data_IF_248019792662
#
_entry.id   IF_248019792662
#
_cell.length_a   1.000
_cell.length_b   1.000
_cell.length_c   1.000
_cell.angle_alpha   90.00
_cell.angle_beta   90.00
_cell.angle_gamma   90.00
#
_symmetry.space_group_name_H-M   'P 1'
#
loop_
_entity.id
_entity.type
_entity.pdbx_description
1 polymer ?
#
# COMPACT_ATOMS: atom_id res chain seq x y z
N UNK A 1 -11.74 -14.46 -2.48
CA UNK A 1 -10.32 -13.15 -2.33
C UNK A 1 -10.82 -12.62 -1.08
N UNK A 2 -10.19 -12.17 -0.07
CA UNK A 2 -11.01 -10.95 0.72
C UNK A 2 -11.02 -9.25 0.35
N UNK A 3 -10.71 -9.26 -0.57
CA UNK A 3 -10.73 -7.88 -1.30
C UNK A 3 -10.56 -8.09 -2.70
N UNK A 4 -11.37 -7.38 -3.66
CA UNK A 4 -11.18 -6.90 -4.85
C UNK A 4 -10.78 -5.54 -5.67
N UNK A 5 -9.65 -5.39 -5.86
CA UNK A 5 -8.98 -4.68 -6.20
C UNK A 5 -9.45 -4.27 -7.20
N UNK A 6 -10.00 -3.21 -7.19
CA UNK A 6 -10.87 -2.76 -8.74
C UNK A 6 -10.10 -1.58 -9.19
N UNK A 7 -8.78 -1.20 -8.65
CA UNK A 7 -8.22 0.13 -9.82
C UNK A 7 -6.67 0.37 -8.87
N UNK A 8 -5.63 0.85 -9.19
CA UNK A 8 -4.41 0.55 -8.82
C UNK A 8 -4.17 2.47 -9.95
N UNK A 9 -3.25 3.26 -9.13
CA UNK A 9 -2.67 4.25 -9.65
C UNK A 9 -1.29 4.70 -8.99
N UNK A 10 -0.59 4.56 -10.21
CA UNK A 10 1.10 5.62 -9.57
C UNK A 10 1.50 6.61 -10.52
N UNK A 11 1.92 7.76 -9.54
CA UNK A 11 2.05 9.10 -10.28
C UNK A 11 3.20 9.84 -9.59
N UNK A 12 4.09 10.11 -10.09
CA UNK A 12 5.16 11.23 -9.34
C UNK A 12 5.93 10.03 -8.09
N UNK A 13 5.78 8.77 -7.96
CA UNK A 13 5.92 8.16 -6.36
C UNK A 13 4.68 7.93 -5.59
N UNK A 14 3.51 9.25 -6.18
CA UNK A 14 2.48 8.39 -5.28
C UNK A 14 1.82 7.56 -5.78
N UNK A 15 0.54 6.98 -4.53
CA UNK A 15 -0.10 5.80 -5.30
C UNK A 15 -1.96 6.08 -4.67
N UNK A 16 -2.29 5.26 -5.23
CA UNK A 16 -3.53 5.46 -4.89
C UNK A 16 -4.48 4.27 -5.71
N UNK A 17 -4.86 3.17 -4.19
CA UNK A 17 -5.44 2.02 -4.61
C UNK A 17 -6.86 1.64 -4.37
N UNK A 18 -8.00 1.57 -5.15
CA UNK A 18 -9.12 1.31 -4.88
C UNK A 18 -9.64 -0.04 -4.76
N UNK A 19 -10.09 -0.66 -3.94
CA UNK A 19 -10.62 -2.15 -3.56
C UNK A 19 -11.69 -1.78 -2.79
N UNK A 20 -12.91 -2.86 -2.65
CA UNK A 20 -13.90 -3.26 -2.63
C UNK A 20 -13.92 -4.73 -1.28
N UNK A 21 -14.04 -4.66 -0.27
CA UNK A 21 -14.51 -5.34 1.07
C UNK A 21 -15.56 -5.94 1.25
N UNK A 22 -15.61 -7.22 1.23
CA UNK A 22 -16.78 -7.73 1.92
C UNK A 22 -16.45 -7.67 3.45
N UNK A 23 -18.10 -7.12 3.74
CA UNK A 23 -18.12 -7.17 5.09
C UNK A 23 -19.83 -7.67 5.25
N UNK A 24 -20.17 -8.26 6.28
CA UNK A 24 -20.89 -8.62 6.32
C UNK A 24 -22.57 -8.68 5.55
N UNK A 25 -22.27 -9.12 4.44
CA UNK A 25 -23.16 -9.09 3.52
C UNK A 25 -23.13 -7.77 2.38
N UNK A 26 -22.37 -7.26 2.99
CA UNK A 26 -22.37 -5.74 1.95
C UNK A 26 -20.45 -5.76 1.25
N UNK A 27 -20.93 -4.99 0.30
CA UNK A 27 -19.53 -4.58 -0.42
C UNK A 27 -19.52 -2.87 -0.03
N UNK A 28 -18.31 -3.06 0.83
CA UNK A 28 -17.37 -1.58 1.27
C UNK A 28 -16.45 -1.37 0.06
N UNK A 29 -16.84 -0.03 -0.53
CA UNK A 29 -15.24 0.22 -1.74
C UNK A 29 -14.40 0.97 -0.66
N UNK A 30 -12.94 0.83 -0.58
CA UNK A 30 -12.00 1.56 -0.06
C UNK A 30 -11.43 2.04 -0.53
N UNK A 31 -10.33 3.31 -0.52
CA UNK A 31 -9.44 3.26 -1.53
C UNK A 31 -8.29 4.15 -0.23
N UNK A 32 -7.09 3.79 -0.51
CA UNK A 32 -5.94 3.57 0.00
C UNK A 32 -4.99 4.40 -0.80
N UNK A 33 -4.17 5.48 0.11
CA UNK A 33 -3.61 6.74 -0.45
C UNK A 33 -2.00 6.64 0.12
N UNK A 34 -0.78 6.63 -0.85
CA UNK A 34 -0.07 6.93 0.10
C UNK A 34 0.92 7.85 -0.77
N UNK A 35 1.84 8.75 -0.18
CA UNK A 35 2.66 9.73 -1.09
C UNK A 35 4.05 9.49 -0.46
N UNK A 36 4.68 8.03 0.13
CA UNK A 36 5.96 7.54 0.32
C UNK A 36 6.46 7.30 -0.92
N UNK A 37 7.73 7.39 -0.75
CA UNK A 37 8.65 6.80 -1.78
C UNK A 37 8.25 4.91 -2.20
N UNK A 38 7.66 4.93 -3.29
CA UNK A 38 7.22 3.42 -3.89
C UNK A 38 8.33 2.10 -2.99
N UNK A 39 7.61 0.87 -2.35
CA UNK A 39 8.60 0.03 -1.88
C UNK A 39 9.37 -0.49 -3.45
N UNK A 40 10.56 -1.06 -3.91
CA UNK A 40 10.85 -1.69 -4.64
C UNK A 40 9.74 -2.64 -5.34
N UNK A 41 9.55 -3.79 -4.82
CA UNK A 41 8.43 -4.74 -5.02
C UNK A 41 6.89 -3.82 -6.12
N UNK A 42 6.80 -2.93 -5.10
CA UNK A 42 5.75 -2.35 -5.88
C UNK A 42 6.20 -1.53 -7.18
N UNK A 43 7.32 -1.20 -7.49
CA UNK A 43 8.03 -0.47 -8.30
C UNK A 43 8.25 -1.68 -9.70
N UNK A 44 8.72 -2.90 -9.45
CA UNK A 44 9.18 -4.03 -10.34
C UNK A 44 7.57 -4.37 -10.77
N UNK A 45 6.48 -4.34 -9.88
CA UNK A 45 4.89 -4.74 -10.43
C UNK A 45 4.33 -2.88 -11.36
N UNK A 46 5.13 -2.17 -10.98
CA UNK A 46 4.42 -0.97 -12.34
C UNK A 46 5.46 -1.19 -13.45
N UNK A 47 6.68 -1.78 -13.75
CA UNK A 47 7.52 -2.01 -14.85
C UNK A 47 6.85 -2.98 -15.55
N UNK A 48 6.33 -4.20 -15.03
CA UNK A 48 5.57 -5.44 -15.48
C UNK A 48 4.61 -5.18 -16.11
N UNK A 49 3.72 -3.89 -15.80
CA UNK A 49 2.63 -3.20 -15.96
C UNK A 49 2.83 -2.65 -17.45
N UNK A 50 4.02 -1.92 -17.29
CA UNK A 50 4.38 -1.08 -18.82
C UNK A 50 4.79 -2.14 -19.92
N UNK A 51 5.85 -3.23 -19.38
CA UNK A 51 6.25 -4.18 -20.47
C UNK A 51 4.89 -4.54 -20.77
N UNK A 52 3.70 -5.12 -19.92
CA UNK A 52 2.68 -5.81 -20.52
C UNK A 52 2.07 -4.93 -21.98
N UNK A 53 1.80 -3.64 -21.42
CA UNK A 53 1.38 -2.37 -21.94
C UNK A 53 2.03 -2.09 -23.66
N UNK A 54 3.09 -2.25 -23.74
CA UNK A 54 3.89 -2.34 -25.09
C UNK A 54 4.18 -4.11 -25.35
N UNK A 55 4.03 -4.98 -25.29
CA UNK A 55 3.79 -6.45 -25.76
C UNK A 55 2.60 -6.01 -26.37
N UNK A 56 1.32 -5.53 -25.65
CA UNK A 56 -0.05 -5.75 -26.91
C UNK A 56 0.01 -4.89 -27.27
N UNK A 57 0.35 -3.60 -27.24
CA UNK A 57 0.21 -2.55 -28.28
C UNK A 57 1.43 -2.02 -29.05
N UNK A 58 1.85 -2.47 -30.40
CA UNK A 58 2.91 -2.32 -31.16
C UNK A 58 2.62 -1.23 -31.49
N UNK A 59 2.11 -0.29 -31.11
CA UNK A 59 1.84 1.27 -31.54
C UNK A 59 2.86 1.86 -30.74
N UNK A 60 3.17 1.28 -29.22
CA UNK A 60 4.08 2.32 -28.46
C UNK A 60 5.48 1.37 -28.73
N UNK A 61 5.57 0.59 -29.27
CA UNK A 61 7.03 0.23 -29.81
C UNK A 61 8.02 1.26 -30.00
N UNK A 62 7.45 1.92 -30.97
CA UNK A 62 9.08 2.71 -31.14
C UNK A 62 8.86 4.55 -30.15
N UNK A 63 7.67 4.16 -29.43
CA UNK A 63 7.77 5.25 -28.06
C UNK A 63 7.65 4.63 -26.98
N UNK A 64 8.06 3.52 -26.55
CA UNK A 64 8.36 3.10 -25.36
C UNK A 64 9.22 3.79 -23.98
N UNK A 65 9.98 4.88 -24.42
CA UNK A 65 11.07 5.83 -23.62
C UNK A 65 10.00 6.74 -23.23
N UNK A 66 9.39 7.36 -24.10
CA UNK A 66 7.91 8.47 -24.03
C UNK A 66 6.70 8.24 -23.12
N UNK A 67 6.68 6.32 -22.72
CA UNK A 67 5.61 5.76 -22.71
C UNK A 67 5.79 5.94 -20.90
N UNK A 68 4.68 6.43 -20.08
CA UNK A 68 4.24 5.91 -19.08
C UNK A 68 3.20 5.39 -18.31
N UNK A 69 3.37 4.40 -18.02
CA UNK A 69 1.73 3.54 -17.18
C UNK A 69 1.29 4.58 -15.70
N UNK A 70 -0.30 4.90 -15.65
CA UNK A 70 -0.22 6.17 -14.36
C UNK A 70 -1.57 5.05 -13.65
N UNK A 71 -1.85 4.23 -14.65
CA UNK A 71 -3.19 3.30 -13.69
C UNK A 71 -3.17 2.22 -14.12
N UNK A 72 -3.67 1.71 -13.74
CA UNK A 72 -4.80 0.05 -13.98
C UNK A 72 -6.19 0.10 -13.32
N UNK A 73 -7.09 -0.30 -14.15
CA UNK A 73 -8.48 -1.11 -13.70
C UNK A 73 -8.34 -2.43 -14.41
N UNK A 74 -9.32 -2.96 -13.05
CA UNK A 74 -9.89 -4.52 -13.17
C UNK A 74 -11.07 -5.02 -13.08
N UNK A 75 -11.29 -5.81 -14.33
CA UNK A 75 -12.61 -6.14 -14.31
C UNK A 75 -12.26 -7.93 -13.67
N UNK A 76 -13.32 -7.89 -13.36
CA UNK A 76 -13.36 -10.00 -12.92
C UNK A 76 -14.56 -10.71 -13.05
N UNK A 77 -14.54 -11.89 -13.29
CA UNK A 77 -15.45 -12.60 -13.73
C UNK A 77 -16.02 -12.36 -15.36
N UNK A 78 -16.30 -13.70 -16.04
CA UNK A 78 -17.27 -13.70 -17.03
C UNK A 78 -17.66 -14.77 -17.59
N UNK A 79 -17.87 -14.88 -19.10
CA UNK A 79 -18.19 -16.19 -19.26
C UNK A 79 -17.68 -17.60 -18.92
N UNK A 80 -16.28 -16.87 -19.04
CA UNK A 80 -15.15 -18.26 -18.74
C UNK A 80 -14.65 -17.62 -17.58
N UNK A 81 -14.79 -17.04 -16.82
CA UNK A 81 -13.52 -16.71 -15.61
C UNK A 81 -14.49 -16.57 -14.49
N UNK A 82 -13.91 -17.11 -13.14
CA UNK A 82 -14.54 -17.70 -12.02
C UNK A 82 -14.51 -16.12 -11.46
N UNK A 83 -15.96 -16.04 -10.40
CA UNK A 83 -16.09 -14.33 -10.15
C UNK A 83 -14.64 -13.56 -9.28
N UNK A 84 -14.00 -14.24 -8.86
CA UNK A 84 -12.56 -14.06 -8.29
C UNK A 84 -11.18 -13.86 -9.36
N UNK A 85 -11.85 -13.92 -10.73
CA UNK A 85 -10.23 -14.19 -11.12
C UNK A 85 -10.60 -12.78 -12.55
N UNK A 86 -9.23 -12.15 -12.70
CA UNK A 86 -9.70 -11.13 -13.32
C UNK A 86 -9.89 -11.52 -14.78
N UNK A 87 -11.00 -11.14 -15.60
CA UNK A 87 -11.19 -10.99 -16.83
C UNK A 87 -11.00 -10.12 -17.75
N UNK A 88 -10.47 -9.20 -17.31
CA UNK A 88 -10.16 -7.89 -18.18
C UNK A 88 -9.22 -6.81 -17.63
N UNK A 89 -8.19 -6.08 -17.68
CA UNK A 89 -7.89 -5.19 -17.92
C UNK A 89 -7.80 -3.89 -18.56
N UNK A 90 -7.67 -2.53 -17.42
CA UNK A 90 -7.97 -1.21 -18.66
C UNK A 90 -6.71 -0.29 -18.18
N UNK A 91 -5.78 -0.12 -18.88
CA UNK A 91 -4.63 0.67 -18.74
C UNK A 91 -4.49 2.55 -19.49
N UNK A 92 -4.39 3.36 -18.18
CA UNK A 92 -4.28 4.37 -18.10
C UNK A 92 -2.86 4.71 -18.72
N UNK A 93 -2.04 6.03 -18.99
CA UNK A 93 -0.77 6.40 -18.98
C UNK A 93 -0.98 7.83 -20.09
N UNK A 94 0.36 7.98 -20.05
CA UNK A 94 0.48 8.96 -21.12
C UNK A 94 1.87 9.19 -21.78
N UNK A 95 2.22 9.70 -22.61
CA UNK A 95 3.12 9.74 -23.65
C UNK A 95 3.83 11.29 -23.43
N UNK A 96 4.75 11.63 -22.72
CA UNK A 96 5.52 12.85 -22.74
C UNK A 96 6.25 13.26 -24.00
N UNK A 97 6.39 13.99 -24.77
CA UNK A 97 8.07 14.31 -25.78
C UNK A 97 8.57 15.22 -25.36
N UNK A 98 9.89 15.22 -25.89
CA UNK A 98 10.86 16.06 -25.75
C UNK A 98 10.45 17.72 -25.53
N UNK A 99 9.46 17.98 -25.25
CA UNK A 99 9.47 19.29 -25.68
C UNK A 99 8.28 19.40 -24.94
N UNK A 100 7.99 18.44 -23.55
CA UNK A 100 7.39 19.06 -22.47
C UNK A 100 5.88 18.27 -22.88
N UNK A 101 5.65 17.84 -24.05
CA UNK A 101 3.74 17.96 -24.45
C UNK A 101 3.47 16.87 -23.89
N UNK A 102 2.01 16.33 -23.32
CA UNK A 102 1.94 15.51 -22.43
C UNK A 102 0.61 14.93 -23.36
N UNK A 103 0.37 14.00 -23.98
CA UNK A 103 -0.43 13.16 -24.70
C UNK A 103 -0.73 11.86 -23.50
N UNK A 104 -2.47 12.26 -23.05
CA UNK A 104 -2.61 11.41 -22.17
C UNK A 104 -3.26 10.16 -22.83
N UNK A 105 -3.61 9.06 -22.76
CA UNK A 105 -3.97 7.80 -23.21
C UNK A 105 -5.04 6.85 -22.57
N UNK A 106 -5.99 6.03 -22.34
CA UNK A 106 -6.82 5.31 -22.07
C UNK A 106 -6.89 3.72 -23.06
N UNK A 107 -6.53 3.06 -22.52
CA UNK A 107 -6.75 1.56 -23.62
C UNK A 107 -8.54 1.51 -23.52
N UNK A 108 -9.28 0.41 -24.41
CA UNK A 108 -10.38 -0.26 -24.26
C UNK A 108 -9.73 -1.14 -23.14
N UNK A 109 -10.98 -2.18 -22.50
CA UNK A 109 -10.89 -3.28 -22.19
C UNK A 109 -10.37 -3.92 -22.73
N UNK A 110 -9.16 -4.63 -22.19
CA UNK A 110 -8.07 -6.06 -22.75
C UNK A 110 -8.48 -7.35 -21.93
N UNK A 111 -8.63 -7.96 -22.95
CA UNK A 111 -9.01 -9.95 -22.32
C UNK A 111 -7.78 -10.12 -21.66
N UNK A 112 -8.18 -10.36 -20.21
CA UNK A 112 -6.60 -11.59 -20.07
C UNK A 112 -6.46 -12.76 -20.24
N UNK A 113 -5.38 -13.14 -21.35
CA UNK A 113 -4.83 -14.64 -21.69
C UNK A 113 -4.41 -14.97 -20.62
N UNK A 114 -3.95 -16.33 -20.68
CA UNK A 114 -3.18 -17.48 -19.50
C UNK A 114 -1.97 -16.81 -18.46
N UNK A 115 -0.88 -16.24 -20.33
CA UNK A 115 0.27 -14.77 -19.79
C UNK A 115 0.19 -13.93 -19.22
N UNK A 116 -0.67 -13.16 -19.60
CA UNK A 116 -1.12 -11.95 -19.15
C UNK A 116 -1.58 -11.97 -17.15
N UNK A 117 -2.62 -13.42 -17.24
CA UNK A 117 -3.12 -13.55 -15.84
C UNK A 117 -1.73 -13.34 -14.62
N UNK A 118 -0.71 -14.36 -15.27
CA UNK A 118 0.36 -14.60 -14.40
C UNK A 118 0.80 -13.41 -13.83
N UNK A 119 1.64 -12.50 -14.62
CA UNK A 119 1.86 -10.83 -14.45
C UNK A 119 0.50 -10.45 -13.55
N UNK A 120 -0.50 -10.28 -14.34
CA UNK A 120 -1.58 -9.63 -13.35
C UNK A 120 -1.57 -10.21 -12.01
N UNK A 121 -1.31 -11.46 -11.47
CA UNK A 121 -1.57 -12.12 -10.48
C UNK A 121 0.01 -11.68 -9.69
N UNK A 122 0.82 -11.90 -10.35
CA UNK A 122 2.00 -10.63 -9.39
C UNK A 122 1.84 -9.49 -8.80
N UNK A 123 1.17 -8.60 -9.31
CA UNK A 123 0.72 -7.39 -9.26
C UNK A 123 -0.17 -7.28 -8.30
N UNK A 124 -1.63 -7.89 -8.16
CA UNK A 124 -2.23 -7.94 -7.32
C UNK A 124 -1.77 -8.42 -5.58
N UNK A 125 -1.03 -9.49 -6.01
CA UNK A 125 -0.47 -10.21 -4.95
C UNK A 125 0.24 -9.39 -3.44
N UNK A 126 1.15 -8.57 -4.39
CA UNK A 126 1.71 -7.49 -3.59
C UNK A 126 0.95 -5.94 -3.41
N UNK A 127 -0.33 -5.63 -4.41
CA UNK A 127 -1.35 -4.69 -3.43
C UNK A 127 -1.97 -5.39 -2.70
N UNK A 128 -2.43 -6.59 -2.71
CA UNK A 128 -3.27 -7.40 -1.26
C UNK A 128 -1.78 -7.46 0.04
N UNK A 129 -1.04 -7.76 -0.24
CA UNK A 129 -0.02 -7.33 0.40
C UNK A 129 0.34 -6.04 1.34
N UNK A 130 -0.22 -5.14 0.46
CA UNK A 130 0.33 -3.92 1.06
C UNK A 130 -1.46 -3.43 1.81
N UNK A 131 -2.10 -3.66 1.53
CA UNK A 131 -3.72 -3.44 1.97
C UNK A 131 -3.90 -4.24 3.19
N UNK A 132 -3.23 -5.59 3.66
CA UNK A 132 -3.00 -6.40 4.78
C UNK A 132 -1.81 -5.75 5.52
N UNK A 133 -1.47 -4.61 5.61
CA UNK A 133 -0.55 -4.28 6.32
C UNK A 133 1.11 -4.68 6.57
N UNK A 134 0.95 -6.36 5.85
CA UNK A 134 2.21 -6.93 5.62
C UNK A 134 3.65 -6.33 5.38
N UNK A 135 3.30 -5.21 4.23
CA UNK A 135 4.47 -4.23 3.83
C UNK A 135 4.25 -3.15 4.32
N UNK A 136 3.89 -2.23 5.07
CA UNK A 136 3.89 -1.32 6.30
C UNK A 136 4.26 -1.53 7.26
N UNK A 137 4.16 -2.82 7.89
CA UNK A 137 4.69 -3.06 9.11
C UNK A 137 6.54 -3.57 9.42
N UNK A 138 6.44 -4.40 7.84
CA UNK A 138 8.08 -4.78 7.86
C UNK A 138 9.00 -3.98 8.36
N UNK A 139 9.13 -2.43 8.28
CA UNK A 139 10.19 -1.61 8.51
C UNK A 139 10.28 -1.47 10.01
N UNK A 140 9.10 -1.43 10.66
CA UNK A 140 8.97 -1.05 12.09
C UNK A 140 9.76 -2.04 13.41
N UNK A 141 10.28 -2.54 12.89
CA UNK A 141 10.36 -4.20 13.71
C UNK A 141 11.93 -4.17 13.23
N UNK A 142 12.57 -4.00 12.14
CA UNK A 142 13.38 -4.49 11.89
C UNK A 142 14.95 -3.54 12.37
N UNK A 143 14.60 -2.10 12.94
CA UNK A 143 15.39 -1.52 14.00
C UNK A 143 15.47 -1.28 15.27
N UNK A 144 14.39 -2.58 16.05
CA UNK A 144 15.10 -2.57 16.79
C UNK A 144 15.54 -4.13 16.84
N UNK A 145 16.01 -4.99 16.29
CA UNK A 145 16.70 -5.87 16.49
C UNK A 145 18.40 -5.48 16.08
N UNK A 146 18.75 -4.64 15.86
CA UNK A 146 19.71 -4.16 15.64
C UNK A 146 20.30 -3.30 17.10
N UNK A 147 19.84 -3.19 18.45
CA UNK A 147 19.81 -2.56 18.90
C UNK A 147 20.38 -3.46 20.47
N UNK A 148 19.65 -4.69 20.23
CA UNK A 148 20.21 -5.22 20.99
C UNK A 148 20.66 -7.00 20.57
N UNK A 149 22.03 -7.10 19.85
CA UNK A 149 22.86 -7.87 19.09
C UNK A 149 24.38 -7.76 19.84
N UNK A 150 24.38 -6.42 20.77
CA UNK A 150 25.63 -6.59 21.53
C UNK A 150 25.63 -5.91 23.08
N UNK A 151 25.32 -6.98 23.78
CA UNK A 151 25.96 -7.38 25.29
C UNK A 151 26.50 -8.63 25.70
N UNK A 152 27.28 -8.77 25.65
CA UNK A 152 28.13 -9.88 25.85
C UNK A 152 27.88 -10.70 27.41
N UNK A 153 27.58 -11.46 27.65
CA UNK A 153 27.99 -12.50 28.53
C UNK A 153 28.43 -12.12 29.95
N UNK A 154 27.85 -12.08 31.14
CA UNK A 154 28.52 -12.49 31.76
C UNK A 154 27.75 -11.70 33.44
N UNK A 155 27.18 -13.45 34.11
CA UNK A 155 27.47 -13.53 35.84
C UNK A 155 26.67 -12.57 36.44
N UNK A 156 25.59 -13.09 37.14
CA UNK A 156 25.15 -13.89 38.89
C UNK A 156 23.78 -12.66 38.60
N UNK A 157 22.60 -12.96 39.55
CA UNK A 157 22.44 -13.36 40.96
C UNK A 157 20.95 -13.59 41.54
N UNK A 158 20.57 -15.05 41.53
CA UNK A 158 19.18 -15.38 41.75
C UNK A 158 19.56 -14.54 43.69
N UNK A 159 18.61 -13.70 43.68
CA UNK A 159 18.54 -13.34 45.64
C UNK A 159 16.97 -13.27 45.34
N UNK A 160 15.94 -13.79 46.28
CA UNK A 160 14.97 -13.15 46.58
C UNK A 160 14.88 -12.28 48.06
N UNK A 161 14.30 -11.77 48.25
CA UNK A 161 13.37 -11.29 49.62
C UNK A 161 12.16 -11.25 49.68
N UNK A 162 11.29 -11.51 50.10
CA UNK A 162 9.94 -11.35 50.93
C UNK A 162 10.54 -10.28 51.75
N UNK A 163 9.59 -9.22 51.73
CA UNK A 163 9.77 -8.25 53.63
C UNK A 163 7.99 -7.58 53.14
N UNK A 164 7.42 -7.99 54.01
CA UNK A 164 5.72 -7.58 54.32
C UNK A 164 6.48 -5.72 54.98
N UNK A 165 5.58 -5.17 54.32
CA UNK A 165 5.35 -3.56 54.74
C UNK A 165 4.11 -3.45 54.61
N UNK A 166 3.11 -3.51 56.19
CA UNK A 166 1.34 -2.97 56.01
C UNK A 166 1.28 -1.56 56.12
N UNK A 167 -0.24 -1.61 55.89
CA UNK A 167 -1.25 0.03 55.83
C UNK A 167 -0.43 0.91 56.61
N UNK A 168 -0.72 2.01 55.45
CA UNK A 168 -1.92 3.03 55.58
C UNK A 168 -1.89 3.99 54.80
N UNK A 169 -3.04 5.02 54.66
CA UNK A 169 -3.15 5.72 54.71
C UNK A 169 -3.33 6.75 53.26
N UNK A 170 -4.72 7.58 52.47
CA UNK A 170 -4.91 8.52 52.21
C UNK A 170 -5.06 8.43 50.38
N UNK A 171 -6.47 8.55 50.45
CA UNK A 171 -7.23 9.49 49.33
C UNK A 171 -6.57 10.44 48.71
N UNK A 172 -6.06 10.36 47.82
CA UNK A 172 -6.58 11.59 46.52
C UNK A 172 -6.42 11.53 45.05
N UNK A 173 -7.89 11.35 44.66
CA UNK A 173 -8.22 11.29 43.01
C UNK A 173 -8.36 12.75 42.88
N UNK A 174 -6.92 12.81 42.07
CA UNK A 174 -6.98 14.21 41.29
C UNK A 174 -7.21 13.89 39.58
N UNK A 175 -7.88 14.73 38.83
CA UNK A 175 -8.03 14.71 37.62
C UNK A 175 -7.19 15.12 36.53
N UNK A 176 -6.21 14.40 35.80
CA UNK A 176 -5.69 15.01 34.92
C UNK A 176 -5.73 15.36 34.08
N UNK A 177 -6.04 16.96 34.07
CA UNK A 177 -6.36 18.34 33.03
C UNK A 177 -5.22 18.66 33.11
N UNK A 178 -4.10 18.38 31.42
CA UNK A 178 -3.44 19.27 30.88
C UNK A 178 -3.05 19.20 29.92
N UNK A 179 -3.06 18.78 28.58
CA UNK A 179 -3.54 18.47 26.97
C UNK A 179 -3.29 20.02 26.83
N UNK A 180 -1.70 20.34 26.03
CA UNK A 180 -1.26 21.71 25.77
C UNK A 180 -2.17 22.67 24.33
N UNK A 181 -3.26 22.06 24.36
CA UNK A 181 -3.91 22.73 22.93
C UNK A 181 -4.74 24.25 23.24
N UNK A 182 -4.55 24.57 24.17
CA UNK A 182 -5.55 25.91 24.09
C UNK A 182 -4.55 27.15 24.79
N UNK A 183 -3.36 27.40 23.50
CA UNK A 183 -2.53 29.11 22.96
C UNK A 183 -2.79 29.33 21.99
N UNK A 184 -4.00 29.66 21.25
CA UNK A 184 -4.02 30.42 20.26
C UNK A 184 -5.38 31.73 19.63
N UNK A 185 -5.94 32.32 21.24
CA UNK A 185 -6.80 33.09 20.23
C UNK A 185 -7.47 33.95 22.00
N UNK A 186 -6.69 35.20 21.63
CA UNK A 186 -6.56 36.23 22.86
C UNK A 186 -5.51 37.26 22.32
N UNK A 187 -5.82 38.09 21.91
CA UNK A 187 -5.02 39.21 21.63
C UNK A 187 -5.31 40.06 19.93
N UNK A 188 -5.99 40.66 20.01
CA UNK A 188 -5.83 42.21 19.57
C UNK A 188 -7.30 43.26 19.75
N UNK A 189 -7.48 43.83 20.79
CA UNK A 189 -8.35 45.50 20.72
C UNK A 189 -9.72 45.09 21.06
#
# INVERSE_FOLDING_TARGET
MRYTITKFKMESGKFDITYTKYVQGMDEQHSLKSYEKPRPEFKEAHVTMKALLLSKFGAFKFAQNMVAVSGIEFRYGGKDFSPDEVSGIKVKGYLRNKESEVCVFSTKWLDVDKDLAEDINLVLGEIEAYIEGKRAQANLFDEEQKANGNANTSDAEIIGEDDDLDMDDADDITPYENSPFNRAAKGLN
#
